data_IF_801866477032
#
_entry.id   IF_801866477032
#
_cell.length_a   1.000
_cell.length_b   1.000
_cell.length_c   1.000
_cell.angle_alpha   90.00
_cell.angle_beta   90.00
_cell.angle_gamma   90.00
#
_symmetry.space_group_name_H-M   'P 1'
#
loop_
_entity.id
_entity.type
_entity.pdbx_description
1 polymer ?
#
# COMPACT_ATOMS: atom_id res chain seq x y z
N UNK A 1 0.44 3.02 -49.34
CA UNK A 1 1.33 3.40 -48.09
C UNK A 1 0.33 3.32 -47.04
N UNK A 2 0.38 1.68 -46.50
CA UNK A 2 -0.62 1.73 -45.40
C UNK A 2 0.41 1.58 -44.24
N UNK A 3 0.53 2.21 -43.17
CA UNK A 3 1.39 2.12 -42.01
C UNK A 3 1.48 0.80 -41.28
N UNK A 4 2.27 0.21 -41.06
CA UNK A 4 2.12 -0.91 -40.09
C UNK A 4 2.41 -0.72 -38.40
N UNK A 5 1.28 -0.57 -38.04
CA UNK A 5 1.08 -0.38 -36.72
C UNK A 5 1.80 -1.30 -35.78
N UNK A 6 3.58 -0.57 -35.43
CA UNK A 6 4.10 -1.70 -34.92
C UNK A 6 3.60 -2.50 -33.43
N UNK A 7 3.29 -3.93 -33.40
CA UNK A 7 3.26 -4.81 -32.20
C UNK A 7 4.25 -4.17 -31.30
N UNK A 8 3.83 -3.23 -30.13
CA UNK A 8 4.97 -3.02 -28.76
C UNK A 8 4.66 -4.56 -28.11
N UNK A 9 5.53 -5.38 -28.35
CA UNK A 9 5.62 -5.93 -27.23
C UNK A 9 6.81 -5.38 -26.58
N UNK A 10 5.94 -5.32 -25.31
CA UNK A 10 6.85 -4.21 -24.68
C UNK A 10 7.60 -5.21 -23.25
N UNK A 11 7.29 -6.33 -23.23
CA UNK A 11 8.13 -7.15 -22.09
C UNK A 11 9.40 -7.85 -22.90
N UNK A 12 10.43 -7.04 -22.91
CA UNK A 12 11.74 -7.78 -23.32
C UNK A 12 12.68 -8.00 -22.27
N UNK A 13 12.13 -8.96 -21.15
CA UNK A 13 12.49 -9.42 -20.36
C UNK A 13 13.39 -11.08 -20.06
N UNK A 14 14.86 -10.32 -20.09
CA UNK A 14 16.23 -11.58 -19.94
C UNK A 14 16.37 -11.60 -19.26
N UNK A 15 16.40 -10.93 -17.64
CA UNK A 15 16.10 -11.23 -16.50
C UNK A 15 15.95 -12.87 -16.21
N UNK A 16 16.73 -13.63 -15.44
CA UNK A 16 16.41 -14.89 -14.94
C UNK A 16 15.97 -14.46 -13.54
N UNK A 17 14.53 -15.03 -14.16
CA UNK A 17 13.60 -14.93 -12.41
C UNK A 17 14.12 -15.48 -11.46
N UNK A 18 14.25 -15.05 -10.16
CA UNK A 18 14.63 -14.84 -8.90
C UNK A 18 14.01 -15.99 -8.32
N UNK A 19 14.81 -16.76 -6.97
CA UNK A 19 13.94 -17.58 -6.59
C UNK A 19 12.95 -16.72 -5.69
N UNK A 20 12.75 -15.62 -5.27
CA UNK A 20 12.23 -15.38 -4.70
C UNK A 20 10.99 -15.07 -5.43
N UNK A 21 10.98 -14.36 -6.76
CA UNK A 21 10.23 -14.48 -7.33
C UNK A 21 9.00 -15.44 -7.76
N UNK A 22 10.13 -16.68 -8.51
CA UNK A 22 9.38 -18.17 -8.73
C UNK A 22 8.54 -18.73 -7.33
N UNK A 23 8.90 -18.24 -5.76
CA UNK A 23 8.48 -18.82 -4.58
C UNK A 23 7.23 -18.11 -4.37
N UNK A 24 6.91 -16.70 -4.48
CA UNK A 24 5.86 -16.31 -4.76
C UNK A 24 4.50 -16.59 -5.73
N UNK A 25 5.57 -17.21 -7.09
CA UNK A 25 4.41 -17.03 -8.13
C UNK A 25 3.49 -18.72 -7.95
N UNK A 26 4.54 -19.80 -7.61
CA UNK A 26 4.46 -21.04 -6.88
C UNK A 26 3.56 -20.98 -5.85
N UNK A 27 3.30 -20.12 -4.93
CA UNK A 27 2.14 -20.40 -3.91
C UNK A 27 0.72 -20.19 -4.60
N UNK A 28 0.79 -20.16 -5.81
CA UNK A 28 -0.43 -19.91 -6.75
C UNK A 28 -0.46 -21.20 -7.57
N UNK A 29 -2.31 -21.56 -8.06
CA UNK A 29 -2.25 -22.76 -9.24
C UNK A 29 -1.55 -22.09 -10.52
N UNK A 30 -1.16 -23.17 -11.12
CA UNK A 30 -0.38 -23.20 -12.53
C UNK A 30 -0.73 -22.76 -13.72
N UNK A 31 -2.53 -22.81 -13.44
CA UNK A 31 -3.12 -22.12 -14.21
C UNK A 31 -3.59 -20.41 -14.37
N UNK A 32 -3.24 -20.07 -12.63
CA UNK A 32 -3.54 -18.48 -12.84
C UNK A 32 -1.69 -17.78 -13.35
N UNK A 33 -0.33 -18.35 -13.47
CA UNK A 33 0.55 -17.70 -13.62
C UNK A 33 0.71 -17.46 -14.99
N UNK A 34 1.81 -16.41 -15.04
CA UNK A 34 1.72 -15.83 -16.55
C UNK A 34 0.63 -15.93 -17.88
N UNK A 35 0.22 -15.26 -17.01
CA UNK A 35 -1.39 -14.98 -17.84
C UNK A 35 -1.33 -14.04 -19.14
N UNK A 36 -1.35 -14.28 -20.06
CA UNK A 36 -1.10 -13.68 -21.29
C UNK A 36 -2.80 -12.52 -21.20
N UNK A 37 -2.76 -11.38 -20.91
CA UNK A 37 -3.98 -10.58 -20.80
C UNK A 37 -3.40 -9.24 -22.54
N UNK A 38 -4.06 -9.23 -23.39
CA UNK A 38 -4.67 -8.40 -24.41
C UNK A 38 -5.46 -7.02 -24.29
N UNK A 39 -5.21 -5.80 -24.48
CA UNK A 39 -6.20 -4.79 -24.85
C UNK A 39 -6.61 -4.84 -26.13
N UNK A 40 -7.64 -4.92 -26.71
CA UNK A 40 -8.42 -4.97 -27.98
C UNK A 40 -7.88 -4.09 -28.28
N UNK A 41 -8.46 -2.72 -27.47
CA UNK A 41 -8.48 -1.41 -28.25
C UNK A 41 -7.13 -0.84 -28.54
N UNK A 42 -6.30 -1.22 -27.44
CA UNK A 42 -4.83 -0.66 -27.83
C UNK A 42 -4.18 -1.63 -28.24
N UNK A 43 -4.39 -2.49 -28.82
CA UNK A 43 -3.55 -4.37 -28.96
C UNK A 43 -1.73 -4.34 -28.15
N UNK A 44 -2.01 -3.29 -26.99
CA UNK A 44 -1.52 -3.75 -26.64
C UNK A 44 -1.67 -4.90 -25.34
N UNK A 45 -0.29 -5.52 -25.41
CA UNK A 45 -0.53 -6.89 -24.38
C UNK A 45 0.63 -6.68 -23.05
N UNK A 46 0.01 -7.88 -22.09
CA UNK A 46 1.12 -7.61 -21.00
C UNK A 46 0.89 -9.00 -20.13
N UNK A 47 1.98 -9.84 -19.77
CA UNK A 47 2.34 -11.12 -19.35
C UNK A 47 1.55 -10.64 -17.85
N UNK A 48 0.50 -11.01 -16.92
CA UNK A 48 0.42 -11.17 -15.72
C UNK A 48 1.10 -12.49 -14.55
N UNK A 49 2.38 -11.87 -13.82
CA UNK A 49 2.63 -12.94 -13.05
C UNK A 49 2.08 -13.97 -12.82
N UNK A 50 0.73 -13.07 -11.57
CA UNK A 50 -0.47 -14.02 -11.16
C UNK A 50 -1.51 -13.11 -11.97
N UNK A 51 -2.73 -14.45 -12.31
CA UNK A 51 -4.11 -13.48 -12.26
C UNK A 51 -5.28 -14.83 -11.44
N UNK A 52 -5.55 -14.36 -10.24
CA UNK A 52 -6.67 -14.82 -9.81
C UNK A 52 -8.04 -15.08 -10.40
N UNK A 53 -8.68 -16.16 -10.29
CA UNK A 53 -10.03 -16.56 -11.30
C UNK A 53 -11.10 -15.41 -10.61
N UNK A 54 -10.71 -14.54 -9.79
CA UNK A 54 -11.83 -13.36 -9.48
C UNK A 54 -11.16 -12.23 -10.24
N UNK A 55 -9.88 -12.20 -11.02
CA UNK A 55 -9.72 -11.16 -12.11
C UNK A 55 -8.70 -10.34 -11.28
N UNK A 56 -7.92 -10.30 -9.72
CA UNK A 56 -6.98 -9.64 -9.65
C UNK A 56 -5.87 -10.53 -10.66
N UNK A 57 -4.74 -9.31 -10.50
CA UNK A 57 -3.68 -9.20 -10.99
C UNK A 57 -2.67 -9.26 -9.74
N UNK A 58 -1.52 -9.63 -9.71
CA UNK A 58 -0.24 -9.70 -8.51
C UNK A 58 0.54 -9.86 -9.86
N UNK A 59 1.57 -8.88 -9.57
CA UNK A 59 2.68 -8.69 -10.04
C UNK A 59 3.81 -8.53 -9.39
N UNK A 60 5.00 -9.38 -9.47
CA UNK A 60 6.22 -9.47 -8.22
C UNK A 60 7.30 -8.67 -8.89
N UNK A 61 7.83 -8.02 -8.03
CA UNK A 61 9.05 -7.15 -8.24
C UNK A 61 9.73 -7.44 -7.68
N UNK A 62 11.11 -7.52 -8.34
CA UNK A 62 12.75 -7.82 -7.46
C UNK A 62 13.38 -7.01 -7.88
N UNK A 63 13.53 -6.57 -9.11
CA UNK A 63 14.41 -5.79 -9.77
C UNK A 63 14.06 -4.23 -10.59
N UNK A 64 14.87 -3.70 -10.49
CA UNK A 64 14.82 -2.15 -10.73
C UNK A 64 13.73 -2.21 -11.81
N UNK A 65 12.30 -1.41 -12.07
CA UNK A 65 11.44 -1.25 -12.60
C UNK A 65 11.25 0.15 -12.66
N UNK A 66 11.07 0.24 -14.46
CA UNK A 66 11.02 1.73 -15.36
C UNK A 66 9.79 2.27 -14.81
N UNK A 67 9.42 3.28 -14.31
CA UNK A 67 8.16 4.28 -13.62
C UNK A 67 7.59 4.23 -15.09
N UNK A 68 8.11 4.32 -16.01
CA UNK A 68 6.86 4.56 -16.97
C UNK A 68 5.94 2.81 -17.21
N UNK A 69 6.98 1.98 -17.56
CA UNK A 69 6.42 0.77 -17.42
C UNK A 69 5.41 -0.04 -15.97
N UNK A 70 5.62 0.40 -15.19
CA UNK A 70 5.02 0.39 -13.98
C UNK A 70 3.56 0.98 -14.22
N UNK A 71 3.53 2.45 -14.41
CA UNK A 71 2.22 3.38 -14.87
C UNK A 71 1.57 2.59 -15.93
N UNK A 72 2.20 1.85 -16.89
CA UNK A 72 1.41 1.47 -18.30
C UNK A 72 0.71 0.14 -18.08
N UNK A 73 1.45 -0.46 -16.54
CA UNK A 73 0.92 -1.94 -16.64
C UNK A 73 -0.16 -2.01 -15.12
N UNK A 74 -0.19 -0.42 -14.30
CA UNK A 74 -1.23 -0.47 -13.50
C UNK A 74 -2.47 0.31 -13.97
N UNK A 75 -1.98 1.34 -15.85
CA UNK A 75 -3.63 1.39 -15.91
C UNK A 75 -3.95 0.38 -17.01
N UNK A 76 -2.70 -0.66 -17.14
CA UNK A 76 -3.69 -1.70 -18.23
C UNK A 76 -4.67 -2.90 -17.53
N UNK A 77 -4.16 -2.88 -16.20
CA UNK A 77 -4.49 -4.15 -15.40
C UNK A 77 -5.62 -3.58 -14.64
N UNK A 78 -5.37 -2.32 -13.95
CA UNK A 78 -6.74 -1.56 -13.38
C UNK A 78 -6.70 -2.10 -11.71
N UNK A 79 -7.42 -3.22 -11.79
CA UNK A 79 -7.64 -4.34 -10.72
C UNK A 79 -6.37 -5.32 -10.71
N UNK A 80 -5.11 -4.40 -9.90
CA UNK A 80 -3.51 -5.10 -9.57
C UNK A 80 -3.32 -5.14 -8.24
N UNK A 81 -2.44 -5.32 -7.33
CA UNK A 81 -1.61 -5.21 -6.70
C UNK A 81 0.23 -5.41 -6.62
N UNK A 82 0.89 -4.76 -6.31
CA UNK A 82 2.41 -5.34 -6.75
C UNK A 82 2.99 -5.67 -5.51
N UNK A 83 3.63 -7.25 -5.72
CA UNK A 83 4.51 -7.16 -3.90
C UNK A 83 5.81 -7.33 -5.32
N UNK A 84 6.34 -6.65 -3.77
CA UNK A 84 8.08 -6.01 -3.97
C UNK A 84 9.07 -6.91 -2.70
N UNK A 85 10.19 -7.20 -3.74
CA UNK A 85 11.16 -7.66 -2.46
C UNK A 85 12.17 -6.78 -1.72
N UNK A 86 11.56 -6.74 -0.84
CA UNK A 86 12.27 -5.67 0.40
C UNK A 86 13.77 -6.14 0.95
N UNK A 87 14.39 -7.12 0.75
CA UNK A 87 15.09 -8.08 0.56
C UNK A 87 16.69 -7.98 -0.45
N UNK A 88 15.96 -6.74 -1.79
CA UNK A 88 16.85 -6.54 -2.80
C UNK A 88 18.04 -5.54 -2.55
N UNK A 89 17.73 -4.44 -1.39
CA UNK A 89 18.59 -3.68 -1.49
C UNK A 89 19.02 -3.68 0.03
N UNK A 90 20.00 -4.29 0.54
CA UNK A 90 20.78 -4.15 1.99
C UNK A 90 20.10 -3.06 2.58
N UNK A 91 19.62 -1.95 1.98
CA UNK A 91 19.27 -0.46 2.77
C UNK A 91 18.12 -0.52 3.27
N UNK A 92 16.97 -1.39 2.54
CA UNK A 92 15.80 -0.78 2.59
C UNK A 92 15.12 -1.17 3.85
N UNK A 93 15.54 -2.35 4.51
CA UNK A 93 14.76 -3.15 5.65
C UNK A 93 15.67 -2.58 6.97
N UNK A 94 16.87 -2.00 6.84
CA UNK A 94 16.99 -1.51 7.95
C UNK A 94 16.37 0.11 8.10
N UNK A 95 16.50 0.73 7.15
CA UNK A 95 15.45 2.09 6.57
C UNK A 95 13.99 2.18 7.51
N UNK A 96 13.28 1.09 6.93
CA UNK A 96 11.98 0.38 7.26
C UNK A 96 11.70 0.20 9.12
N UNK A 97 12.81 -0.37 9.21
CA UNK A 97 12.73 -0.55 10.79
C UNK A 97 13.28 0.58 11.37
N UNK A 98 14.04 1.12 10.92
CA UNK A 98 14.64 2.65 11.66
C UNK A 98 13.45 3.54 12.08
N UNK A 99 12.65 3.52 10.94
CA UNK A 99 11.49 4.65 10.66
C UNK A 99 10.14 4.09 11.02
N UNK A 100 10.17 2.81 11.34
CA UNK A 100 8.64 2.03 11.60
C UNK A 100 8.16 2.51 12.86
N UNK A 101 8.55 3.75 14.17
CA UNK A 101 8.40 4.03 15.34
C UNK A 101 7.20 5.20 14.82
N UNK A 102 7.57 5.81 13.58
CA UNK A 102 6.33 7.33 12.83
C UNK A 102 5.28 6.38 12.31
N UNK A 103 5.08 4.96 12.17
CA UNK A 103 3.73 4.25 11.50
C UNK A 103 2.61 4.66 13.17
N UNK A 104 1.47 5.88 13.15
CA UNK A 104 0.86 6.09 13.71
C UNK A 104 -0.19 5.39 13.68
N UNK A 105 -0.34 4.25 14.66
CA UNK A 105 -1.83 3.31 15.12
C UNK A 105 -2.98 4.26 15.17
N UNK A 106 -4.00 3.23 14.52
CA UNK A 106 -5.36 4.01 14.60
C UNK A 106 -6.10 2.79 15.21
N UNK A 107 -7.32 3.17 15.13
CA UNK A 107 -8.60 2.69 16.16
C UNK A 107 -8.72 1.16 15.71
N UNK A 108 -8.11 1.11 14.12
CA UNK A 108 -8.31 -0.02 13.04
C UNK A 108 -7.13 -0.84 13.47
N UNK A 109 -6.74 -2.03 14.01
CA UNK A 109 -6.04 -2.79 14.05
C UNK A 109 -5.05 -3.13 12.87
N UNK A 110 -3.87 -3.06 12.92
CA UNK A 110 -3.04 -3.32 11.76
C UNK A 110 -2.95 -2.32 10.64
N UNK A 111 -3.95 -0.84 10.80
CA UNK A 111 -4.24 0.07 10.22
C UNK A 111 -3.11 1.73 10.28
N UNK A 112 -2.31 2.08 9.90
CA UNK A 112 -1.22 2.99 10.22
C UNK A 112 -1.60 4.08 9.41
N UNK A 113 -1.11 5.61 9.86
CA UNK A 113 -1.04 6.42 9.24
C UNK A 113 0.33 7.16 9.28
N UNK A 114 1.15 7.42 8.09
CA UNK A 114 2.70 7.51 7.99
C UNK A 114 2.56 9.01 7.20
N UNK A 115 3.25 10.08 8.03
CA UNK A 115 3.60 11.22 7.09
C UNK A 115 4.39 11.38 6.02
N UNK A 116 5.75 10.96 6.51
CA UNK A 116 7.37 10.70 5.48
C UNK A 116 7.24 9.28 4.99
N UNK A 117 6.43 8.74 4.04
CA UNK A 117 6.87 7.18 3.59
C UNK A 117 7.95 7.16 2.80
N UNK A 118 8.42 8.08 2.56
CA UNK A 118 9.90 8.09 1.51
C UNK A 118 10.88 7.99 3.10
N UNK A 119 10.61 8.09 4.35
CA UNK A 119 11.60 7.67 4.78
C UNK A 119 11.74 6.05 5.42
N UNK A 120 10.11 5.76 4.83
CA UNK A 120 9.96 3.83 5.49
C UNK A 120 10.73 3.18 4.14
N UNK A 121 9.82 3.46 2.90
CA UNK A 121 9.74 2.86 1.64
C UNK A 121 10.76 3.29 0.60
N UNK A 122 11.18 2.88 -0.38
CA UNK A 122 11.35 3.44 -1.62
C UNK A 122 10.80 4.62 -2.75
N UNK A 123 11.37 5.59 -2.99
CA UNK A 123 10.81 6.91 -3.22
C UNK A 123 9.96 5.92 -4.53
N UNK A 124 10.50 5.01 -5.56
CA UNK A 124 9.50 4.64 -6.58
C UNK A 124 8.32 4.12 -6.84
N UNK A 125 8.32 3.63 -5.26
CA UNK A 125 6.76 2.77 -4.95
C UNK A 125 5.91 3.97 -4.69
N UNK A 126 5.93 5.19 -3.85
CA UNK A 126 5.22 6.32 -3.44
C UNK A 126 3.79 6.52 -4.23
N UNK A 127 4.08 7.04 -5.13
CA UNK A 127 3.41 7.58 -6.19
C UNK A 127 2.54 6.34 -7.68
N UNK A 128 2.23 5.25 -6.65
CA UNK A 128 1.53 3.73 -7.39
C UNK A 128 0.09 4.38 -7.31
N UNK A 129 -0.73 4.01 -8.47
CA UNK A 129 -2.33 3.38 -8.58
C UNK A 129 -2.79 2.31 -7.73
N UNK A 130 -1.67 1.78 -7.68
CA UNK A 130 -2.43 -0.04 -7.13
C UNK A 130 -1.37 0.10 -5.99
N UNK A 131 -2.17 -0.88 -4.55
CA UNK A 131 -1.55 -1.26 -3.57
C UNK A 131 -0.29 -2.02 -3.75
N UNK A 132 1.21 -1.39 -3.13
CA UNK A 132 2.12 -1.74 -2.98
C UNK A 132 2.78 -2.40 -1.85
N UNK A 133 2.67 -4.21 -1.70
CA UNK A 133 3.60 -4.83 -0.92
C UNK A 133 4.68 -4.77 -0.58
N UNK A 134 5.56 -4.60 0.52
CA UNK A 134 6.82 -4.74 0.67
C UNK A 134 6.91 -6.15 1.88
N UNK A 135 7.78 -6.82 0.78
CA UNK A 135 7.84 -8.30 1.53
C UNK A 135 9.52 -8.12 1.93
N UNK A 136 10.03 -8.07 3.19
CA UNK A 136 10.84 -7.51 4.22
C UNK A 136 11.58 -9.48 4.33
N UNK A 137 10.78 -10.34 4.70
CA UNK A 137 10.80 -12.03 5.20
C UNK A 137 12.26 -12.66 4.08
N UNK A 138 11.66 -12.32 2.68
CA UNK A 138 12.65 -12.77 1.37
C UNK A 138 12.04 -14.45 1.61
N UNK A 139 12.92 -15.11 0.69
CA UNK A 139 13.03 -16.87 0.72
C UNK A 139 13.03 -17.18 2.24
N UNK A 140 13.32 -16.70 3.44
CA UNK A 140 13.17 -17.06 4.65
C UNK A 140 14.49 -17.62 5.11
N UNK A 141 15.49 -17.97 4.32
CA UNK A 141 16.62 -18.64 4.70
C UNK A 141 17.49 -17.91 5.59
N UNK A 142 18.03 -18.89 6.39
CA UNK A 142 18.96 -17.91 7.64
C UNK A 142 18.64 -16.79 8.58
N UNK A 143 17.62 -16.01 8.44
CA UNK A 143 16.70 -15.33 9.06
C UNK A 143 16.22 -15.80 10.75
N UNK A 144 16.57 -15.69 11.40
CA UNK A 144 15.95 -15.61 12.75
C UNK A 144 14.62 -15.26 13.00
N UNK A 145 14.30 -15.73 14.12
CA UNK A 145 12.30 -14.86 14.59
C UNK A 145 12.77 -13.70 14.42
N UNK A 146 12.19 -13.27 13.25
CA UNK A 146 12.02 -11.67 13.23
C UNK A 146 10.37 -11.12 12.65
N UNK A 147 9.65 -10.85 13.61
CA UNK A 147 8.45 -10.92 13.81
C UNK A 147 7.71 -9.32 12.44
N UNK A 148 8.41 -8.73 12.54
CA UNK A 148 8.03 -7.20 11.57
C UNK A 148 8.34 -8.05 10.33
N UNK A 149 9.72 -8.57 9.83
CA UNK A 149 9.77 -9.48 8.54
C UNK A 149 8.19 -10.31 7.89
N UNK A 150 8.04 -11.04 9.34
CA UNK A 150 6.93 -11.92 8.85
C UNK A 150 5.66 -11.55 8.40
N UNK A 151 5.59 -9.99 8.46
CA UNK A 151 4.45 -9.08 8.07
C UNK A 151 4.79 -8.65 6.84
N UNK A 152 3.69 -8.44 6.10
CA UNK A 152 3.32 -7.68 4.56
C UNK A 152 2.86 -6.48 5.19
N UNK A 153 3.74 -5.57 4.30
CA UNK A 153 3.50 -3.84 4.30
C UNK A 153 2.97 -3.38 3.73
N UNK A 154 1.99 -3.21 3.34
CA UNK A 154 1.04 -2.83 2.49
C UNK A 154 0.84 -1.18 2.45
N UNK A 155 1.70 -0.23 1.67
CA UNK A 155 1.14 1.04 1.11
C UNK A 155 0.14 1.16 0.14
N UNK A 156 -0.95 1.42 0.74
CA UNK A 156 -2.01 1.97 -0.32
C UNK A 156 -2.14 3.16 -0.97
N UNK A 157 -2.77 3.41 -2.73
CA UNK A 157 -2.28 4.73 -3.14
C UNK A 157 -3.43 6.06 -2.35
N UNK A 158 -2.65 7.02 -2.98
CA UNK A 158 -3.69 8.07 -2.44
C UNK A 158 -3.26 8.69 -0.91
N UNK A 159 -3.71 9.66 -0.47
CA UNK A 159 -3.30 9.94 0.88
C UNK A 159 -4.90 10.37 1.72
N UNK A 160 -5.01 10.05 2.62
CA UNK A 160 -5.68 10.47 4.26
C UNK A 160 -5.15 11.87 4.29
N UNK A 161 -5.55 12.63 3.82
CA UNK A 161 -4.77 14.33 4.23
C UNK A 161 -3.76 14.26 3.90
N UNK A 162 -2.69 14.68 4.63
CA UNK A 162 -1.19 14.36 4.58
C UNK A 162 -0.48 13.11 4.40
N UNK A 163 -1.45 12.15 5.47
CA UNK A 163 -0.89 10.55 5.74
C UNK A 163 -0.95 9.79 4.71
N UNK A 164 0.16 9.16 4.35
CA UNK A 164 -0.05 7.87 3.48
C UNK A 164 -0.64 6.76 4.66
N UNK A 165 -1.14 5.97 3.93
CA UNK A 165 -1.98 4.63 4.73
C UNK A 165 -1.29 3.25 4.49
N UNK A 166 -0.77 3.27 5.79
CA UNK A 166 -0.07 1.28 5.59
C UNK A 166 -0.77 0.16 6.13
N UNK A 167 -0.95 -0.49 5.95
CA UNK A 167 -1.48 -1.94 6.20
C UNK A 167 -0.50 -2.81 6.60
N UNK A 168 -0.59 -3.60 7.81
CA UNK A 168 -0.17 -4.86 8.23
C UNK A 168 -0.66 -5.91 7.74
N UNK A 169 -0.37 -7.19 7.20
CA UNK A 169 -1.02 -8.00 6.37
C UNK A 169 -0.04 -9.46 6.58
N UNK A 170 -0.47 -10.19 7.17
CA UNK A 170 -0.19 -11.89 6.82
C UNK A 170 0.01 -12.71 6.71
N UNK A 171 1.37 -13.11 5.67
CA UNK A 171 0.55 -13.83 4.54
C UNK A 171 -0.31 -14.81 4.48
N UNK A 172 -0.93 -15.40 5.31
CA UNK A 172 -1.76 -16.56 5.45
C UNK A 172 -3.11 -15.44 5.15
N UNK A 173 -3.13 -14.43 5.52
CA UNK A 173 -4.40 -13.43 5.33
C UNK A 173 -4.36 -13.17 3.77
N UNK A 174 -2.77 -12.19 2.81
CA UNK A 174 -2.66 -12.47 2.05
C UNK A 174 -3.12 -13.41 0.58
N UNK A 175 -2.43 -14.52 0.80
CA UNK A 175 -3.09 -15.67 0.28
C UNK A 175 -4.43 -15.83 0.11
N UNK A 176 -4.92 -16.08 1.47
CA UNK A 176 -6.37 -16.41 1.43
C UNK A 176 -7.22 -15.50 0.86
N UNK A 177 -6.81 -13.90 1.05
CA UNK A 177 -7.74 -12.96 0.18
C UNK A 177 -7.24 -12.76 -1.01
N UNK A 178 -6.35 -13.02 -1.72
CA UNK A 178 -5.99 -13.14 -3.02
C UNK A 178 -7.11 -14.41 -3.55
N UNK A 179 -6.72 -15.61 -2.98
CA UNK A 179 -7.66 -16.36 -3.61
C UNK A 179 -9.16 -16.47 -3.79
N UNK A 180 -10.00 -15.50 -2.79
CA UNK A 180 -11.05 -15.77 -2.42
C UNK A 180 -12.12 -14.50 -2.94
N UNK A 181 -11.51 -13.45 -3.15
CA UNK A 181 -11.39 -12.21 -3.15
C UNK A 181 -11.23 -11.55 -4.75
N UNK A 182 -12.35 -10.47 -5.27
CA UNK A 182 -11.57 -9.71 -6.38
C UNK A 182 -11.08 -8.68 -6.29
N UNK A 183 -10.93 -8.23 -4.82
CA UNK A 183 -9.95 -7.30 -4.33
C UNK A 183 -9.23 -7.66 -2.99
N UNK A 184 -7.68 -7.40 -2.58
CA UNK A 184 -7.15 -7.67 -1.65
C UNK A 184 -7.62 -6.68 -0.73
N UNK A 185 -7.66 -5.78 -1.18
CA UNK A 185 -8.39 -4.35 -0.37
C UNK A 185 -9.48 -3.24 -1.05
N UNK A 186 -10.32 -2.98 -0.25
CA UNK A 186 -11.06 -1.79 -0.97
C UNK A 186 -10.05 -0.51 -1.02
N UNK A 187 -8.63 -0.32 -1.05
CA UNK A 187 -7.38 0.84 -1.08
C UNK A 187 -8.41 2.12 -1.19
N UNK A 188 -9.26 2.40 -2.00
CA UNK A 188 -9.74 3.76 -2.35
C UNK A 188 -10.51 4.33 -0.94
N UNK A 189 -11.43 3.19 -0.64
CA UNK A 189 -12.44 3.20 0.14
C UNK A 189 -11.71 3.50 1.82
N UNK A 190 -10.87 2.77 2.15
CA UNK A 190 -10.10 2.47 3.11
C UNK A 190 -9.47 4.29 3.47
N UNK A 191 -8.57 4.96 2.55
CA UNK A 191 -8.09 5.98 2.60
C UNK A 191 -9.07 6.75 2.70
N UNK A 192 -10.10 7.57 1.60
CA UNK A 192 -11.28 8.10 1.82
C UNK A 192 -11.39 8.29 3.62
N UNK A 193 -12.45 6.95 3.98
CA UNK A 193 -12.68 6.73 5.64
C UNK A 193 -11.82 7.14 6.09
N UNK A 194 -9.93 7.31 6.07
CA UNK A 194 -9.45 7.57 6.92
C UNK A 194 -9.47 9.47 6.80
N UNK A 195 -9.36 9.85 5.87
CA UNK A 195 -9.34 11.48 5.69
C UNK A 195 -10.42 12.19 6.16
N UNK A 196 -11.93 11.57 6.00
CA UNK A 196 -12.77 11.97 6.21
C UNK A 196 -13.11 12.01 8.38
N UNK A 197 -12.28 11.03 8.74
CA UNK A 197 -12.55 10.88 9.99
C UNK A 197 -11.21 11.83 10.50
N UNK A 198 -9.82 11.87 9.95
CA UNK A 198 -9.14 12.93 10.21
C UNK A 198 -10.10 14.66 10.10
N UNK A 199 -9.99 14.85 9.13
CA UNK A 199 -11.32 15.87 9.08
C UNK A 199 -12.46 16.31 10.04
N UNK A 200 -12.69 15.14 10.51
CA UNK A 200 -14.07 15.06 11.67
C UNK A 200 -13.13 15.69 13.05
N UNK A 201 -12.04 15.09 13.29
CA UNK A 201 -11.42 15.13 14.63
C UNK A 201 -10.85 16.82 14.31
N UNK A 202 -10.22 17.25 13.48
CA UNK A 202 -9.86 18.61 13.17
C UNK A 202 -10.92 19.30 13.64
N UNK A 203 -12.00 19.07 13.02
CA UNK A 203 -13.80 20.06 13.40
C UNK A 203 -13.76 20.02 14.71
N UNK A 204 -14.23 18.69 14.98
CA UNK A 204 -14.24 18.46 16.77
C UNK A 204 -13.12 19.31 17.45
N UNK A 205 -11.86 19.46 17.40
CA UNK A 205 -10.93 20.09 18.27
C UNK A 205 -10.91 21.73 18.23
N UNK A 206 -11.01 21.95 16.49
CA UNK A 206 -11.47 23.62 16.50
C UNK A 206 -12.31 23.83 17.48
N UNK A 207 -13.30 23.26 17.19
CA UNK A 207 -14.92 23.49 17.92
C UNK A 207 -14.60 23.79 19.67
N UNK A 208 -14.34 22.46 20.12
CA UNK A 208 -13.85 22.31 21.01
C UNK A 208 -13.21 23.64 21.68
N UNK A 209 -12.06 24.07 20.93
CA UNK A 209 -11.11 25.66 20.96
C UNK A 209 -11.31 26.47 21.29
N UNK A 210 -12.29 27.01 20.02
CA UNK A 210 -13.34 28.16 19.95
C UNK A 210 -14.18 28.47 21.35
N UNK A 211 -15.06 26.98 21.68
CA UNK A 211 -15.17 26.89 23.16
C UNK A 211 -14.68 27.27 24.35
N UNK A 212 -14.02 26.37 24.02
CA UNK A 212 -12.72 26.86 26.00
C UNK A 212 -12.81 28.64 25.47
N UNK A 213 -12.64 29.41 24.64
CA UNK A 213 -12.14 30.64 24.65
C UNK A 213 -13.10 31.64 24.81
N UNK A 214 -14.54 31.36 23.91
CA UNK A 214 -15.74 32.26 24.52
C UNK A 214 -16.47 31.71 25.66
N UNK A 215 -15.96 31.19 26.66
CA UNK A 215 -16.31 31.06 28.05
C UNK A 215 -16.65 32.63 28.65
N UNK A 216 -17.68 33.08 28.78
CA UNK A 216 -18.09 34.17 29.56
C UNK A 216 -17.69 34.15 30.89
N UNK A 217 -16.31 34.96 31.52
CA UNK A 217 -16.02 35.08 32.60
C UNK A 217 -16.76 34.60 33.97
N UNK A 218 -17.12 33.44 34.79
CA UNK A 218 -18.01 33.47 35.95
C UNK A 218 -18.15 34.62 36.79
N UNK A 219 -19.08 35.22 36.68
CA UNK A 219 -19.44 36.63 37.62
C UNK A 219 -18.97 36.09 38.81
N UNK A 220 -18.29 36.48 39.96
CA UNK A 220 -17.69 36.11 40.96
C UNK A 220 -19.42 36.68 41.71
N UNK A 221 -19.62 35.79 42.41
CA UNK A 221 -20.92 36.27 43.23
C UNK A 221 -20.58 37.04 44.65
N UNK A 222 -20.71 38.38 44.77
CA UNK A 222 -20.06 38.92 46.12
C UNK A 222 -20.87 38.20 47.03
N UNK A 223 -20.43 37.59 48.37
CA UNK A 223 -21.05 37.49 49.13
C UNK A 223 -20.96 38.52 50.02
N UNK A 224 -22.02 39.08 50.59
CA UNK A 224 -22.23 39.81 51.42
C UNK A 224 -22.20 39.15 52.85
N UNK A 225 -21.47 39.29 54.07
CA UNK A 225 -21.31 38.74 55.39
C UNK A 225 -21.78 39.51 55.71
N UNK A 226 -23.38 39.24 56.39
CA UNK A 226 -24.06 40.12 57.87
C UNK A 226 -23.01 39.80 58.91
N UNK A 227 -22.57 41.06 59.31
CA UNK A 227 -21.93 40.94 60.75
C UNK A 227 -22.84 41.60 61.86
N UNK A 228 -23.13 40.43 62.92
CA UNK A 228 -24.11 41.00 64.22
C UNK A 228 -23.44 42.00 64.70
#
# INVERSE_FOLDING_TARGET
MGAQKAIRNCDSWTEKETEWHRAWKNRFPADWQEVIQQDEQSAERHIADVRTQHGLVIEFQHSHLNPFERTARERFYGNMVWVVDGTRLQRDYPRFLKNKANLRATDYRGYYLLDFPDECFSALWLDCAAPVIFDFRGTGEGLGQDIIRDALWCLLPGRAGRYAVVVELSRNYFMHATSNQAQLLPAQDIVAGFAQRLQASHAAQERRYQASFFMPGRAFARRRSWRL
#
